data_IF_831623075327
#
_entry.id   IF_831623075327
#
_cell.length_a   1.000
_cell.length_b   1.000
_cell.length_c   1.000
_cell.angle_alpha   90.00
_cell.angle_beta   90.00
_cell.angle_gamma   90.00
#
_symmetry.space_group_name_H-M   'P 1'
#
loop_
_entity.id
_entity.type
_entity.pdbx_description
1 polymer ?
#
# COMPACT_ATOMS: atom_id res chain seq x y z
N UNK A 1 -79.25 -60.22 -2.06
CA UNK A 1 -77.40 -60.66 -2.21
C UNK A 1 -76.75 -59.59 -2.43
N UNK A 2 -76.10 -58.89 -1.89
CA UNK A 2 -75.70 -57.50 -1.51
C UNK A 2 -73.85 -57.62 -1.42
N UNK A 3 -73.09 -57.32 -2.68
CA UNK A 3 -71.96 -56.93 -3.16
C UNK A 3 -71.63 -55.68 -1.86
N UNK A 4 -70.31 -55.60 -0.56
CA UNK A 4 -69.99 -54.11 -0.58
C UNK A 4 -68.38 -53.86 -1.51
N UNK A 5 -68.23 -53.33 -1.86
CA UNK A 5 -66.70 -52.72 -2.68
C UNK A 5 -66.51 -52.21 -1.47
N UNK A 6 -64.79 -52.21 -1.47
CA UNK A 6 -64.28 -51.58 -0.52
C UNK A 6 -63.40 -50.29 -1.08
N UNK A 7 -63.39 -49.11 -0.35
CA UNK A 7 -62.70 -48.04 -0.44
C UNK A 7 -61.09 -48.19 -0.76
N UNK A 8 -60.47 -47.92 -1.64
CA UNK A 8 -58.98 -47.44 -1.32
C UNK A 8 -58.94 -46.09 -0.76
N UNK A 9 -58.80 -45.76 -0.01
CA UNK A 9 -57.52 -44.85 0.43
C UNK A 9 -56.32 -44.60 -0.13
N UNK A 10 -56.26 -42.96 -0.48
CA UNK A 10 -55.26 -42.68 -1.27
C UNK A 10 -54.10 -41.99 -0.37
N UNK A 11 -52.71 -42.49 -0.34
CA UNK A 11 -52.04 -42.32 0.40
C UNK A 11 -51.25 -40.76 -0.31
N UNK A 12 -51.11 -39.34 -0.15
CA UNK A 12 -50.81 -38.77 -0.82
C UNK A 12 -49.68 -38.36 -0.21
N UNK A 13 -48.31 -39.01 -0.92
CA UNK A 13 -47.12 -38.29 -0.19
C UNK A 13 -46.57 -37.35 -0.75
N UNK A 14 -46.19 -36.52 0.10
CA UNK A 14 -45.71 -35.01 -0.12
C UNK A 14 -44.65 -35.12 0.04
N UNK A 15 -43.73 -34.91 -1.12
CA UNK A 15 -42.43 -34.90 -0.98
C UNK A 15 -41.91 -33.49 -0.47
N UNK A 16 -41.52 -33.36 0.53
CA UNK A 16 -41.02 -32.02 0.74
C UNK A 16 -39.20 -31.93 0.60
N UNK A 17 -39.16 -30.97 -0.75
CA UNK A 17 -38.19 -30.59 -1.05
C UNK A 17 -37.55 -29.46 -0.67
N UNK A 18 -36.58 -29.70 0.27
CA UNK A 18 -35.57 -28.70 1.34
C UNK A 18 -34.66 -28.68 0.05
N UNK A 19 -34.85 -26.96 -0.49
CA UNK A 19 -33.85 -26.54 -0.83
C UNK A 19 -32.72 -26.51 -0.06
N UNK A 20 -31.65 -26.76 -0.10
CA UNK A 20 -30.33 -26.40 0.63
C UNK A 20 -29.38 -25.48 -0.11
N UNK A 21 -29.98 -24.23 0.75
CA UNK A 21 -29.28 -23.26 -0.14
C UNK A 21 -28.07 -23.28 0.68
N UNK A 22 -26.97 -23.48 -0.05
CA UNK A 22 -25.60 -23.49 0.72
C UNK A 22 -24.78 -22.09 0.35
N UNK A 23 -24.68 -21.06 1.73
CA UNK A 23 -24.38 -19.71 1.61
C UNK A 23 -23.24 -19.79 0.90
N UNK A 24 -23.09 -19.19 -0.95
CA UNK A 24 -22.08 -18.96 -1.70
C UNK A 24 -21.60 -18.39 -0.72
N UNK A 25 -19.98 -18.17 -0.22
CA UNK A 25 -18.94 -17.30 0.38
C UNK A 25 -18.43 -16.54 -1.08
N UNK A 26 -18.42 -15.90 -1.40
CA UNK A 26 -17.88 -15.33 -2.19
C UNK A 26 -16.56 -14.58 -1.98
N UNK A 27 -15.68 -15.58 -1.83
CA UNK A 27 -14.49 -15.11 -1.24
C UNK A 27 -13.82 -14.11 -2.57
N UNK A 28 -13.77 -13.24 -2.20
CA UNK A 28 -13.38 -11.92 -2.75
C UNK A 28 -11.86 -11.89 -3.23
N UNK A 29 -11.56 -12.02 -4.70
CA UNK A 29 -10.34 -11.94 -5.22
C UNK A 29 -9.47 -10.82 -4.44
N UNK A 30 -8.01 -11.61 -3.78
CA UNK A 30 -7.32 -10.80 -3.18
C UNK A 30 -6.62 -9.70 -4.07
N UNK A 31 -6.78 -8.41 -4.45
CA UNK A 31 -6.60 -7.43 -5.32
C UNK A 31 -4.84 -8.15 -5.92
N UNK A 32 -4.58 -8.18 -7.32
CA UNK A 32 -3.62 -8.61 -7.55
C UNK A 32 -1.91 -6.99 -7.06
N UNK A 33 -0.94 -7.50 -7.58
CA UNK A 33 -0.04 -6.33 -7.92
C UNK A 33 -0.16 -5.41 -8.22
N UNK A 34 -0.71 -5.61 -9.64
CA UNK A 34 -0.85 -4.79 -10.49
C UNK A 34 -2.41 -3.53 -9.85
N UNK A 35 -2.94 -4.13 -9.09
CA UNK A 35 -3.90 -3.58 -8.67
C UNK A 35 -3.97 -2.47 -7.37
N UNK A 36 -2.97 -3.30 -6.76
CA UNK A 36 -2.15 -2.46 -5.79
C UNK A 36 -1.43 -1.18 -6.24
N UNK A 37 -0.75 -1.32 -6.95
CA UNK A 37 0.17 -0.27 -7.69
C UNK A 37 -1.13 0.55 -8.43
N UNK A 38 -1.95 0.04 -9.02
CA UNK A 38 -3.05 1.11 -10.09
C UNK A 38 -3.79 2.28 -8.23
N UNK A 39 -3.79 1.50 -7.45
CA UNK A 39 -4.68 2.29 -6.27
C UNK A 39 -4.13 3.37 -5.80
N UNK A 40 -2.24 2.85 -6.05
CA UNK A 40 -1.66 3.83 -5.36
C UNK A 40 -1.46 4.76 -6.69
N UNK A 41 -1.26 4.56 -7.68
CA UNK A 41 -1.38 5.64 -8.84
C UNK A 41 -2.34 6.35 -8.99
N UNK A 42 -3.71 6.56 -8.85
CA UNK A 42 -5.16 6.87 -8.61
C UNK A 42 -4.60 7.70 -7.66
N UNK A 43 -4.18 7.48 -6.36
CA UNK A 43 -4.71 8.46 -5.33
C UNK A 43 -3.40 9.53 -5.66
N UNK A 44 -1.96 8.99 -6.16
CA UNK A 44 -1.06 10.25 -6.62
C UNK A 44 -1.60 10.96 -7.64
N UNK A 45 -2.06 10.66 -8.50
CA UNK A 45 -2.71 11.47 -9.70
C UNK A 45 -3.68 12.56 -9.15
N UNK A 46 -4.71 11.94 -8.12
CA UNK A 46 -5.65 12.71 -7.17
C UNK A 46 -5.07 14.09 -6.15
N UNK A 47 -3.98 13.34 -5.83
CA UNK A 47 -2.95 14.36 -5.06
C UNK A 47 -2.53 15.55 -5.23
N UNK A 48 -1.55 15.21 -6.96
CA UNK A 48 -1.32 16.19 -7.74
C UNK A 48 -2.26 17.20 -7.99
N UNK A 49 -3.48 16.84 -8.98
CA UNK A 49 -4.34 17.69 -9.03
C UNK A 49 -4.92 18.65 -7.85
N UNK A 50 -5.61 18.31 -6.49
CA UNK A 50 -5.39 18.88 -5.82
C UNK A 50 -4.51 19.97 -5.21
N UNK A 51 -3.16 19.65 -5.25
CA UNK A 51 -2.13 20.53 -5.52
C UNK A 51 -1.79 21.45 -4.35
N UNK A 52 -2.06 22.95 -4.58
CA UNK A 52 -1.68 23.80 -3.80
C UNK A 52 -3.28 24.04 -2.88
N UNK A 53 -4.08 23.95 -3.69
CA UNK A 53 -5.35 24.04 -2.97
C UNK A 53 -5.49 23.26 -1.98
N UNK A 54 -5.18 21.53 -1.65
CA UNK A 54 -5.10 20.96 -0.48
C UNK A 54 -4.56 21.11 -0.09
N UNK A 55 -2.94 21.92 -0.05
CA UNK A 55 -1.78 22.18 0.75
C UNK A 55 -1.46 21.20 1.02
N UNK A 56 -0.02 21.15 1.91
CA UNK A 56 0.67 20.11 2.16
C UNK A 56 -0.19 19.08 3.29
N UNK A 57 -1.07 19.54 4.06
CA UNK A 57 -1.84 18.78 5.11
C UNK A 57 -3.26 18.02 4.33
N UNK A 58 -3.22 18.69 3.35
CA UNK A 58 -4.43 18.08 2.73
C UNK A 58 -4.26 16.66 1.91
N UNK A 59 -2.74 17.15 1.50
CA UNK A 59 -2.19 15.73 0.72
C UNK A 59 -1.99 14.63 1.42
N UNK A 60 -1.46 15.15 2.28
CA UNK A 60 -0.79 14.23 3.19
C UNK A 60 -2.12 12.88 4.12
N UNK A 61 -3.78 13.82 4.19
CA UNK A 61 -4.40 12.88 4.59
C UNK A 61 -4.98 12.13 3.93
N UNK A 62 -4.90 12.80 1.81
CA UNK A 62 -5.53 12.07 1.40
C UNK A 62 -4.32 10.53 0.96
N UNK A 63 -3.55 10.90 0.84
CA UNK A 63 -2.24 9.64 0.86
C UNK A 63 -2.16 9.24 2.23
N UNK A 64 -2.20 9.43 3.40
CA UNK A 64 -2.50 8.24 4.72
C UNK A 64 -2.71 6.92 4.63
N UNK A 65 -4.00 6.51 4.12
CA UNK A 65 -4.84 5.46 4.01
C UNK A 65 -4.18 4.60 2.87
N UNK A 66 -3.99 4.98 1.77
CA UNK A 66 -3.58 4.65 0.57
C UNK A 66 -2.09 3.93 1.08
N UNK A 67 -1.24 4.72 1.47
CA UNK A 67 0.07 4.60 1.46
C UNK A 67 0.23 3.58 2.57
N UNK A 68 -0.31 3.29 4.00
CA UNK A 68 -0.43 2.66 5.11
C UNK A 68 -1.27 1.55 4.17
N UNK A 69 -2.12 1.62 3.54
CA UNK A 69 -2.63 0.36 3.39
C UNK A 69 -1.91 -0.41 2.03
N UNK A 70 -0.72 -0.08 0.78
CA UNK A 70 -0.07 -0.34 -0.02
C UNK A 70 1.20 -1.00 0.27
N UNK A 71 1.84 0.02 1.47
CA UNK A 71 3.05 -0.21 1.78
C UNK A 71 3.19 -1.52 3.12
N UNK A 72 4.15 -2.08 3.04
CA UNK A 72 4.58 -2.99 4.75
C UNK A 72 5.86 -1.84 5.54
N UNK A 73 4.84 -0.82 5.39
CA UNK A 73 5.87 -0.17 5.92
C UNK A 73 6.61 -0.52 7.36
N UNK A 74 6.24 -1.63 8.43
CA UNK A 74 6.74 -1.99 9.61
C UNK A 74 8.06 -2.95 9.14
N UNK A 75 8.08 -3.60 7.68
CA UNK A 75 8.76 -4.06 7.31
C UNK A 75 9.87 -3.56 6.86
N UNK A 76 9.92 -2.16 6.18
CA UNK A 76 10.62 -1.22 5.59
C UNK A 76 11.02 -0.16 6.62
N UNK A 77 10.98 -0.19 7.43
CA UNK A 77 11.51 0.34 8.61
C UNK A 77 12.20 -0.46 9.04
N UNK A 78 12.08 -1.73 9.21
CA UNK A 78 13.24 -2.33 9.95
C UNK A 78 13.87 -2.42 9.18
N UNK A 79 13.75 -2.29 7.26
CA UNK A 79 14.91 -3.00 6.52
C UNK A 79 16.24 -1.50 6.47
N UNK A 80 15.44 -0.27 6.93
CA UNK A 80 15.69 0.62 6.70
C UNK A 80 16.93 1.42 7.66
N UNK A 81 17.29 0.75 8.98
CA UNK A 81 17.66 0.78 10.05
C UNK A 81 18.92 -0.34 10.06
N UNK A 82 18.52 -0.90 9.18
CA UNK A 82 19.70 -2.43 9.21
C UNK A 82 19.68 -3.53 10.19
N UNK A 83 21.20 -3.25 10.90
CA UNK A 83 21.63 -4.25 11.79
C UNK A 83 21.00 -3.35 13.54
N UNK A 84 21.20 -2.16 13.27
CA UNK A 84 20.45 -1.51 14.24
C UNK A 84 19.23 -1.85 14.70
N UNK A 85 18.62 -2.70 13.65
CA UNK A 85 16.91 -3.05 14.39
C UNK A 85 16.66 -3.87 15.46
N UNK A 86 17.46 -4.62 15.70
CA UNK A 86 17.84 -5.64 16.35
C UNK A 86 18.80 -5.49 17.78
N UNK A 87 19.04 -4.35 17.96
CA UNK A 87 19.73 -3.48 18.91
C UNK A 87 18.67 -2.18 19.70
N UNK A 88 17.50 -2.19 18.93
CA UNK A 88 16.47 -1.31 19.20
C UNK A 88 15.78 -2.01 20.50
N UNK A 89 14.87 -1.25 21.73
CA UNK A 89 13.98 -2.02 21.92
C UNK A 89 12.98 -1.95 21.49
N UNK A 90 11.93 -2.93 21.89
CA UNK A 90 10.58 -2.67 21.26
C UNK A 90 9.51 -1.81 21.40
N UNK A 91 9.78 -0.34 22.43
CA UNK A 91 9.47 0.98 22.55
C UNK A 91 10.59 1.56 21.29
N UNK A 92 11.35 1.49 21.06
CA UNK A 92 11.94 2.23 19.97
C UNK A 92 11.67 1.93 18.93
N UNK A 93 11.44 0.24 18.75
CA UNK A 93 10.83 0.26 17.34
C UNK A 93 9.96 0.79 16.92
N UNK A 94 8.63 0.54 17.99
CA UNK A 94 7.28 1.36 18.19
C UNK A 94 7.18 2.80 17.21
N UNK A 95 8.20 3.48 18.36
CA UNK A 95 8.29 4.88 17.68
C UNK A 95 9.06 5.02 16.26
N UNK A 96 10.13 4.21 16.25
CA UNK A 96 10.75 4.26 14.48
C UNK A 96 9.61 3.97 13.76
N UNK A 97 8.87 3.21 13.75
CA UNK A 97 7.67 2.37 12.90
C UNK A 97 7.01 3.41 12.68
N UNK A 98 6.34 4.12 13.42
CA UNK A 98 5.00 5.73 13.28
C UNK A 98 5.79 6.53 12.43
N UNK A 99 7.27 7.07 13.24
CA UNK A 99 7.60 7.90 12.73
C UNK A 99 7.88 7.94 11.04
N UNK A 100 8.73 6.58 10.70
CA UNK A 100 8.69 6.09 9.65
C UNK A 100 7.95 5.78 8.61
N UNK A 101 6.95 5.39 9.32
CA UNK A 101 5.39 5.86 8.09
C UNK A 101 5.15 7.36 8.30
N UNK A 102 5.05 8.13 8.93
CA UNK A 102 4.52 9.04 9.32
C UNK A 102 5.52 10.09 7.91
N UNK A 103 7.22 9.95 8.39
CA UNK A 103 8.21 10.33 7.35
C UNK A 103 7.61 10.03 5.37
N UNK A 104 7.26 8.54 5.05
CA UNK A 104 7.10 7.68 4.06
C UNK A 104 6.01 8.53 3.29
N UNK A 105 4.47 8.86 4.30
CA UNK A 105 3.22 9.53 3.73
C UNK A 105 3.46 10.80 3.16
N UNK A 106 4.57 11.52 4.32
CA UNK A 106 4.82 13.36 4.09
C UNK A 106 6.13 13.43 2.87
N UNK A 107 6.48 12.40 2.94
CA UNK A 107 7.51 12.31 1.38
C UNK A 107 6.80 12.10 -0.34
N UNK A 108 5.59 11.48 -0.14
CA UNK A 108 4.89 11.70 -1.01
C UNK A 108 4.01 12.55 -1.40
N UNK A 109 3.25 13.26 -0.30
CA UNK A 109 2.95 14.38 -0.12
C UNK A 109 3.53 15.58 -0.87
N UNK A 110 5.00 15.34 -0.06
CA UNK A 110 5.64 16.57 -1.08
C UNK A 110 5.83 16.46 -2.13
N UNK A 111 6.63 15.84 -3.31
CA UNK A 111 6.81 15.11 -4.76
C UNK A 111 5.74 15.25 -5.06
N UNK A 112 4.26 14.73 -4.94
CA UNK A 112 3.50 14.66 -5.97
C UNK A 112 2.27 15.57 -5.82
N UNK A 113 2.98 17.14 -5.48
CA UNK A 113 2.05 18.66 -5.44
C UNK A 113 1.42 19.16 -6.34
N UNK A 114 2.01 19.06 -7.88
CA UNK A 114 1.49 19.23 -8.65
C UNK A 114 1.00 18.67 -9.79
N UNK A 115 0.33 19.34 -10.37
CA UNK A 115 -0.67 18.64 -11.79
C UNK A 115 -0.37 19.16 -13.34
N UNK A 116 0.21 18.69 -13.92
CA UNK A 116 0.55 18.93 -15.35
C UNK A 116 0.17 18.56 -16.42
N UNK A 117 -0.47 17.19 -16.03
CA UNK A 117 -1.20 16.30 -17.47
C UNK A 117 -0.23 15.45 -17.33
N UNK A 118 -0.13 15.10 -15.96
CA UNK A 118 0.48 13.52 -15.62
C UNK A 118 -0.61 12.40 -15.71
N UNK A 119 0.12 11.20 -16.00
CA UNK A 119 -0.76 10.10 -15.61
C UNK A 119 0.73 9.17 -15.63
N UNK A 120 -0.43 7.70 -14.95
CA UNK A 120 0.68 6.62 -14.74
C UNK A 120 0.50 5.78 -15.63
N UNK A 121 0.79 4.69 -15.90
CA UNK A 121 0.81 3.72 -17.09
C UNK A 121 1.51 2.33 -16.58
N UNK A 122 0.92 1.30 -16.13
CA UNK A 122 1.62 0.05 -15.40
C UNK A 122 1.98 -0.68 -17.23
N UNK A 123 3.14 -0.84 -17.42
CA UNK A 123 3.60 -1.34 -18.45
C UNK A 123 4.30 -3.16 -18.04
N UNK A 124 4.15 -3.47 -17.03
CA UNK A 124 4.90 -4.56 -17.22
C UNK A 124 4.42 -5.22 -15.34
N UNK A 125 3.99 -6.29 -15.33
CA UNK A 125 4.18 -7.06 -13.87
C UNK A 125 4.85 -8.37 -14.43
N UNK A 126 5.62 -9.12 -13.20
CA UNK A 126 6.57 -10.25 -13.22
C UNK A 126 6.22 -11.02 -11.48
N UNK A 127 6.49 -12.07 -12.23
CA UNK A 127 6.83 -12.72 -10.64
C UNK A 127 8.05 -12.48 -10.51
N UNK A 128 8.46 -12.88 -9.01
CA UNK A 128 9.66 -12.78 -8.57
C UNK A 128 10.34 -13.98 -7.49
N UNK A 129 11.82 -14.12 -7.16
CA UNK A 129 11.65 -15.51 -6.21
C UNK A 129 11.52 -15.04 -4.73
N UNK A 130 11.06 -13.61 -4.32
CA UNK A 130 10.57 -13.04 -3.41
C UNK A 130 9.03 -12.28 -3.26
N UNK A 131 8.33 -12.08 -4.57
CA UNK A 131 7.25 -11.81 -4.33
C UNK A 131 6.99 -11.27 -6.11
N UNK A 132 6.49 -10.43 -6.32
CA UNK A 132 6.04 -9.80 -7.23
C UNK A 132 6.58 -8.09 -7.95
N UNK A 133 6.92 -8.08 -9.27
CA UNK A 133 7.42 -6.49 -9.84
C UNK A 133 6.89 -5.59 -10.22
N UNK A 134 6.44 -4.48 -10.01
CA UNK A 134 5.13 -4.23 -10.91
C UNK A 134 5.80 -2.88 -11.64
N UNK A 135 5.88 -2.83 -12.79
CA UNK A 135 7.01 -1.27 -13.43
C UNK A 135 5.81 -0.42 -14.24
N UNK A 136 5.54 0.18 -13.69
CA UNK A 136 4.87 1.95 -14.13
C UNK A 136 6.23 3.05 -14.24
N UNK A 137 5.33 3.53 -15.75
CA UNK A 137 6.20 5.03 -15.71
C UNK A 137 5.13 5.83 -15.91
N UNK A 138 5.26 7.34 -14.91
CA UNK A 138 4.80 8.51 -15.13
C UNK A 138 5.14 9.31 -16.00
N UNK A 139 4.10 9.80 -16.88
CA UNK A 139 4.35 10.83 -18.11
C UNK A 139 3.80 11.48 -17.65
N UNK A 140 4.86 12.53 -18.29
CA UNK A 140 4.21 14.10 -18.34
C UNK A 140 4.11 14.57 -19.53
N UNK A 141 3.27 15.99 -19.73
CA UNK A 141 2.73 16.52 -20.96
C UNK A 141 4.20 16.65 -22.00
N UNK A 142 5.37 17.00 -20.77
CA UNK A 142 6.60 17.56 -21.91
C UNK A 142 7.74 15.98 -22.14
N UNK A 143 7.14 15.45 -22.60
CA UNK A 143 7.16 14.14 -22.94
C UNK A 143 8.33 13.41 -21.79
N UNK A 144 8.80 13.88 -20.90
CA UNK A 144 9.71 13.12 -19.63
C UNK A 144 8.75 12.47 -19.29
N UNK A 145 9.57 11.27 -18.90
CA UNK A 145 9.20 9.67 -18.31
C UNK A 145 9.85 9.16 -17.27
N UNK A 146 9.17 9.11 -15.93
CA UNK A 146 10.12 8.62 -14.78
C UNK A 146 9.75 7.07 -14.77
N UNK A 147 10.37 6.32 -14.57
CA UNK A 147 10.25 4.87 -14.21
C UNK A 147 9.93 4.29 -13.07
N UNK A 148 9.42 3.90 -12.19
CA UNK A 148 9.12 2.77 -11.25
C UNK A 148 8.69 1.54 -11.07
N UNK A 149 9.92 1.07 -10.27
CA UNK A 149 9.68 -0.12 -10.57
C UNK A 149 9.41 -0.60 -8.84
N UNK A 150 7.83 -1.13 -8.92
CA UNK A 150 7.33 -1.24 -7.67
C UNK A 150 8.07 -3.04 -7.19
N UNK A 151 8.54 -3.11 -5.92
CA UNK A 151 8.57 -4.60 -5.00
C UNK A 151 7.87 -5.06 -4.28
N UNK A 152 6.69 -6.18 -4.57
CA UNK A 152 6.15 -6.49 -3.88
C UNK A 152 6.25 -7.65 -2.84
N UNK A 153 5.56 -7.95 -2.31
CA UNK A 153 5.60 -9.24 -1.56
C UNK A 153 4.11 -9.66 -0.91
N UNK A 154 3.94 -10.48 -1.18
CA UNK A 154 2.39 -11.52 -0.74
C UNK A 154 2.32 -11.27 1.30
N UNK A 155 1.75 -10.64 1.82
CA UNK A 155 2.26 -11.13 3.49
C UNK A 155 0.31 -11.25 3.95
N UNK A 156 -0.13 -11.69 4.61
CA UNK A 156 -1.27 -12.25 5.33
C UNK A 156 -2.34 -12.06 4.70
N UNK A 157 -2.39 -12.74 3.00
CA UNK A 157 -2.95 -12.55 2.13
C UNK A 157 -2.90 -11.17 1.43
N UNK A 158 -2.33 -10.23 1.37
CA UNK A 158 -2.22 -9.04 0.41
C UNK A 158 -1.14 -8.63 0.21
N UNK A 159 -1.04 -8.30 -1.29
CA UNK A 159 0.05 -7.75 -1.62
C UNK A 159 0.58 -6.12 -1.29
N UNK A 160 1.69 -6.16 -0.87
CA UNK A 160 2.14 -5.07 -0.34
C UNK A 160 3.69 -4.57 -0.95
N UNK A 161 4.05 -3.24 -0.95
CA UNK A 161 5.12 -2.70 -1.87
C UNK A 161 5.71 -2.62 -0.30
N UNK A 162 7.19 -3.55 -0.59
CA UNK A 162 8.33 -3.76 0.04
C UNK A 162 10.03 -2.60 -0.87
N UNK A 163 9.23 -2.24 -1.42
CA UNK A 163 10.64 -0.98 -2.29
C UNK A 163 9.70 -0.28 -3.56
N UNK A 164 10.60 0.45 -3.72
CA UNK A 164 10.62 1.30 -4.64
C UNK A 164 11.86 1.26 -5.21
N UNK A 165 11.89 1.70 -6.66
CA UNK A 165 13.02 1.83 -7.38
C UNK A 165 12.42 3.01 -8.39
N UNK A 166 13.23 4.45 -8.50
CA UNK A 166 12.94 4.84 -9.26
C UNK A 166 14.47 5.48 -10.14
N UNK A 167 13.72 5.07 -11.86
CA UNK A 167 14.84 4.91 -12.47
C UNK A 167 15.84 3.88 -12.17
N UNK A 168 15.73 2.63 -11.42
CA UNK A 168 16.83 1.64 -11.30
C UNK A 168 17.44 1.74 -9.71
N UNK A 169 17.01 2.76 -9.25
CA UNK A 169 18.03 2.82 -7.73
C UNK A 169 16.68 3.11 -6.92
N UNK A 170 16.86 2.05 -5.83
CA UNK A 170 16.20 1.38 -4.59
C UNK A 170 16.01 2.62 -3.72
N UNK A 171 14.73 2.96 -3.59
CA UNK A 171 14.94 4.11 -2.39
C UNK A 171 15.02 3.63 -1.14
N UNK A 172 14.62 2.51 -0.43
CA UNK A 172 14.95 1.90 0.83
C UNK A 172 16.24 1.61 0.89
N UNK A 173 16.91 1.62 -0.39
CA UNK A 173 18.58 1.05 0.15
C UNK A 173 19.07 2.53 -0.04
N UNK A 174 18.99 3.52 -0.50
CA UNK A 174 19.05 5.09 0.04
C UNK A 174 18.91 5.72 0.91
N UNK A 175 17.70 5.23 1.38
CA UNK A 175 17.00 5.47 2.80
C UNK A 175 18.26 4.98 4.10
N UNK A 176 18.03 3.43 3.64
CA UNK A 176 18.95 2.90 4.95
C UNK A 176 20.16 3.08 4.82
N UNK A 177 21.07 3.81 3.58
CA UNK A 177 22.69 4.15 3.74
C UNK A 177 22.79 5.82 4.51
N UNK A 178 21.67 6.55 4.58
CA UNK A 178 21.30 7.35 5.43
C UNK A 178 21.30 7.46 7.09
N UNK A 179 20.03 6.52 7.22
CA UNK A 179 19.47 6.34 8.31
C UNK A 179 20.64 5.81 9.21
N UNK A 180 21.40 4.32 8.74
CA UNK A 180 22.79 3.52 9.33
C UNK A 180 23.70 4.78 9.55
N UNK A 181 24.39 5.82 8.47
CA UNK A 181 24.88 6.69 8.82
C UNK A 181 24.93 8.19 9.87
N UNK A 182 23.11 8.19 10.32
CA UNK A 182 22.80 8.70 11.29
C UNK A 182 23.03 7.97 12.37
N UNK A 183 22.72 6.54 12.19
CA UNK A 183 22.62 5.86 13.58
C UNK A 183 24.11 5.59 14.48
N UNK A 184 25.26 5.01 13.03
CA UNK A 184 26.42 5.05 13.56
C UNK A 184 26.75 6.05 13.94
N UNK A 185 26.83 7.34 14.00
CA UNK A 185 27.31 8.30 14.03
C UNK A 185 26.99 9.46 15.09
N UNK A 186 25.72 8.95 15.25
CA UNK A 186 24.51 10.16 16.35
C UNK A 186 23.76 9.05 16.72
N UNK A 187 23.56 8.20 16.91
CA UNK A 187 22.63 7.42 17.53
C UNK A 187 21.07 7.77 17.42
N UNK A 188 20.39 6.80 18.13
CA UNK A 188 18.76 6.80 17.46
C UNK A 188 18.10 7.84 17.81
N UNK A 189 18.37 8.60 18.70
CA UNK A 189 17.72 10.12 19.08
C UNK A 189 17.87 10.97 18.07
N UNK A 190 18.82 11.20 17.58
CA UNK A 190 18.86 12.61 16.18
C UNK A 190 18.51 11.68 15.01
N UNK A 191 18.41 10.50 15.00
CA UNK A 191 18.03 9.71 13.52
C UNK A 191 15.76 10.56 14.33
N UNK A 192 15.70 10.21 14.90
CA UNK A 192 14.15 10.27 15.01
C UNK A 192 13.98 11.91 15.12
N UNK A 193 14.80 12.95 15.80
CA UNK A 193 15.19 13.93 15.90
C UNK A 193 15.33 14.48 14.30
N UNK A 194 15.85 14.09 13.29
CA UNK A 194 16.47 14.49 11.99
C UNK A 194 15.48 14.16 10.87
N UNK A 195 14.42 12.77 11.17
CA UNK A 195 13.13 12.82 9.98
C UNK A 195 12.42 13.69 10.80
N UNK A 196 12.00 14.19 12.05
CA UNK A 196 10.79 14.88 12.88
C UNK A 196 11.01 16.49 12.05
N UNK A 197 12.89 16.63 12.09
CA UNK A 197 12.93 18.14 11.67
C UNK A 197 12.70 17.55 9.69
N UNK A 198 12.63 16.87 8.83
CA UNK A 198 12.64 16.21 7.77
C UNK A 198 11.21 16.46 7.29
N UNK A 199 10.52 15.91 7.87
CA UNK A 199 8.48 16.39 7.85
C UNK A 199 8.28 17.81 7.62
N UNK A 200 8.64 18.53 8.99
CA UNK A 200 8.48 19.73 9.19
C UNK A 200 9.45 20.80 7.65
N UNK A 201 9.88 20.37 7.32
CA UNK A 201 10.69 20.89 6.44
C UNK A 201 9.62 21.00 5.10
N UNK A 202 9.33 19.54 4.41
CA UNK A 202 8.20 19.16 3.72
C UNK A 202 7.01 20.05 4.10
N UNK A 203 6.36 20.26 5.37
CA UNK A 203 5.38 20.92 5.30
C UNK A 203 5.17 22.46 5.08
N UNK A 204 6.36 23.20 5.56
CA UNK A 204 7.01 24.40 5.56
C UNK A 204 7.30 25.19 4.00
N UNK A 205 7.28 23.90 2.97
CA UNK A 205 7.43 24.99 1.85
C UNK A 205 6.83 24.58 0.94
N UNK A 206 5.77 24.42 1.10
CA UNK A 206 4.11 24.66 0.57
C UNK A 206 3.97 25.68 0.37
N UNK A 207 3.92 26.99 1.21
CA UNK A 207 3.73 28.65 1.78
C UNK A 207 4.69 29.17 0.78
N UNK A 208 5.30 28.72 0.29
CA UNK A 208 6.51 29.82 -0.89
C UNK A 208 6.08 29.51 -2.45
#
# INVERSE_FOLDING_TARGET
>A
MCLKKPAFAGFSLLVLCTVMVLPMHIRGETPGPDQVISRLNVALIETMRGGKELGFSGRYRLLEPVVTETFLLPYMASVSVGRHWKTLTEEQQGQFEEIYAAWSIASYAKHFDEYAGERFEITKQAQTAGGAAVLSKLLSSKDNETEFEYRLRLTEGAWRIVDVRISGVSQLANTRAQFVSILDKKGFDELLASIKRKIREFSQSDGQ
#
